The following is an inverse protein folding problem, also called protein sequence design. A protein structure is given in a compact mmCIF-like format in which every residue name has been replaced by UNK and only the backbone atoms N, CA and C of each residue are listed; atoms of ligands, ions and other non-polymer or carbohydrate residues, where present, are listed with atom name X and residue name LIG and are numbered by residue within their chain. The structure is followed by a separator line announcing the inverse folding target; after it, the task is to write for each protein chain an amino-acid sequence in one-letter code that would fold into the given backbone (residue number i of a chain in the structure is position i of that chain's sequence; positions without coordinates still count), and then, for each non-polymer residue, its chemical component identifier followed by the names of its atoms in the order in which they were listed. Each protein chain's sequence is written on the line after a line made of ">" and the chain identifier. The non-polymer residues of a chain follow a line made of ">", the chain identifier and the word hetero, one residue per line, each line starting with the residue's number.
data_IF_297244114619
#
_entry.id   IF_297244114619
#
_cell.length_a   1.000
_cell.length_b   1.000
_cell.length_c   1.000
_cell.angle_alpha   90.00
_cell.angle_beta   90.00
_cell.angle_gamma   90.00
#
_symmetry.space_group_name_H-M   'P 1'
#
loop_
_entity.id
_entity.type
_entity.pdbx_description
1 polymer ?
#
# COMPACT_ATOMS: atom_id res chain seq x y z
N UNK A 1 -17.85 3.32 -1.17
CA UNK A 1 -18.61 1.94 -1.01
C UNK A 1 -19.66 1.21 -2.07
N UNK A 2 -19.37 0.16 -3.06
CA UNK A 2 -19.96 -0.24 -3.72
C UNK A 2 -21.43 -0.53 -2.74
N UNK A 3 -22.54 -0.10 -3.55
CA UNK A 3 -23.73 -0.40 -2.81
C UNK A 3 -24.09 -1.85 -3.08
N UNK A 4 -23.31 -2.90 -2.78
CA UNK A 4 -23.57 -4.52 -3.39
C UNK A 4 -24.84 -4.96 -2.31
N UNK A 5 -25.57 -5.64 -2.76
CA UNK A 5 -26.35 -6.60 -1.85
C UNK A 5 -25.63 -7.99 -1.12
N UNK A 6 -25.97 -8.40 -0.48
CA UNK A 6 -25.46 -9.97 0.17
C UNK A 6 -25.35 -10.80 -1.56
N UNK A 7 -26.70 -10.83 -1.99
CA UNK A 7 -26.43 -12.08 -2.71
C UNK A 7 -25.70 -11.65 -4.13
N UNK A 8 -25.04 -10.24 -4.59
CA UNK A 8 -24.23 -9.60 -5.20
C UNK A 8 -22.84 -10.29 -5.07
N UNK A 9 -22.70 -9.95 -3.84
CA UNK A 9 -21.07 -9.83 -3.32
C UNK A 9 -21.21 -11.96 -3.37
N UNK A 10 -21.98 -12.64 -3.03
CA UNK A 10 -22.14 -13.82 -3.24
C UNK A 10 -21.84 -14.39 -4.58
N UNK A 11 -22.63 -13.79 -5.72
CA UNK A 11 -22.41 -13.73 -6.92
C UNK A 11 -21.02 -13.72 -7.76
N UNK A 12 -20.30 -12.89 -7.48
CA UNK A 12 -19.21 -12.34 -7.46
C UNK A 12 -17.91 -13.38 -6.87
N UNK A 13 -18.20 -13.43 -5.73
CA UNK A 13 -17.13 -14.76 -5.28
C UNK A 13 -17.60 -16.01 -5.71
N UNK A 14 -18.70 -16.43 -6.20
CA UNK A 14 -18.78 -17.52 -7.20
C UNK A 14 -18.07 -18.00 -8.41
N UNK A 15 -17.64 -16.34 -8.68
CA UNK A 15 -16.48 -16.36 -10.01
C UNK A 15 -15.41 -16.78 -9.84
N UNK A 16 -15.26 -17.14 -8.39
CA UNK A 16 -13.68 -17.48 -8.35
C UNK A 16 -13.14 -18.60 -7.10
N UNK A 17 -14.85 -18.71 -6.46
CA UNK A 17 -14.49 -20.10 -5.01
C UNK A 17 -15.93 -20.87 -5.93
N UNK A 18 -15.43 -22.29 -5.47
CA UNK A 18 -16.17 -23.14 -6.51
C UNK A 18 -16.62 -23.39 -4.82
N UNK A 19 -18.05 -23.47 -4.77
CA UNK A 19 -19.08 -23.90 -3.68
C UNK A 19 -18.34 -23.24 -2.32
N UNK A 20 -18.42 -23.48 -0.71
CA UNK A 20 -18.58 -22.89 0.32
C UNK A 20 -19.71 -21.52 0.41
N UNK A 21 -20.44 -22.07 -0.03
CA UNK A 21 -21.53 -20.98 0.19
C UNK A 21 -22.07 -20.54 1.51
N UNK A 22 -21.83 -21.07 2.67
CA UNK A 22 -22.29 -20.54 3.49
C UNK A 22 -20.95 -19.71 4.29
N UNK A 23 -20.07 -19.81 3.95
CA UNK A 23 -18.92 -18.92 4.24
C UNK A 23 -18.95 -17.96 3.20
N UNK A 24 -19.46 -18.10 1.79
CA UNK A 24 -19.86 -16.95 1.03
C UNK A 24 -20.48 -15.71 1.33
N UNK A 25 -21.53 -16.74 2.27
CA UNK A 25 -22.97 -16.11 2.60
C UNK A 25 -22.60 -15.20 3.99
N UNK A 26 -21.55 -16.00 4.99
CA UNK A 26 -21.33 -15.05 6.39
C UNK A 26 -20.07 -13.68 5.99
N UNK A 27 -19.53 -14.04 5.22
CA UNK A 27 -18.26 -12.85 4.38
C UNK A 27 -20.07 -11.78 3.79
N UNK A 28 -20.37 -12.34 3.29
CA UNK A 28 -21.20 -11.10 2.58
C UNK A 28 -21.88 -10.35 3.23
N UNK A 29 -22.78 -11.39 4.50
CA UNK A 29 -23.24 -10.08 5.90
C UNK A 29 -22.58 -9.52 6.38
N UNK A 30 -21.40 -9.97 7.00
CA UNK A 30 -20.20 -9.03 7.61
C UNK A 30 -19.92 -7.79 6.59
N UNK A 31 -19.64 -7.86 5.27
CA UNK A 31 -19.68 -6.76 4.38
C UNK A 31 -20.81 -5.34 4.39
N UNK A 32 -22.12 -6.28 4.23
CA UNK A 32 -23.25 -5.70 3.87
C UNK A 32 -23.25 -5.01 4.93
N UNK A 33 -22.47 -5.56 6.54
CA UNK A 33 -23.32 -4.48 7.58
C UNK A 33 -22.32 -3.31 7.63
N UNK A 34 -21.23 -3.66 7.47
CA UNK A 34 -20.44 -2.52 7.32
C UNK A 34 -20.79 -1.02 6.43
N UNK A 35 -21.30 -1.41 5.63
CA UNK A 35 -22.74 -0.55 4.41
C UNK A 35 -23.41 0.21 5.46
N UNK A 36 -24.32 -1.17 6.44
CA UNK A 36 -25.08 -0.32 7.08
C UNK A 36 -25.32 0.34 8.05
N UNK A 37 -23.57 0.06 8.81
CA UNK A 37 -23.13 1.07 9.59
C UNK A 37 -22.73 2.28 9.46
N UNK A 38 -22.75 2.53 7.84
CA UNK A 38 -21.89 3.60 7.38
C UNK A 38 -23.10 4.64 7.10
N UNK A 39 -24.21 4.20 7.22
CA UNK A 39 -25.68 4.94 7.00
C UNK A 39 -26.29 5.19 8.30
N UNK A 40 -25.74 4.68 9.25
CA UNK A 40 -26.26 5.20 11.01
C UNK A 40 -26.21 6.65 11.05
N UNK A 41 -26.68 7.19 12.19
CA UNK A 41 -26.18 8.53 12.97
C UNK A 41 -24.96 8.43 13.56
N UNK A 42 -24.08 9.05 13.76
CA UNK A 42 -22.51 9.02 14.37
C UNK A 42 -22.48 8.35 15.78
N UNK A 43 -23.89 8.73 17.02
CA UNK A 43 -23.90 8.12 18.19
C UNK A 43 -23.77 6.91 17.87
N UNK A 44 -25.00 6.44 17.42
CA UNK A 44 -25.32 4.84 17.22
C UNK A 44 -23.92 4.53 16.13
N UNK A 45 -23.37 4.99 15.08
CA UNK A 45 -22.27 4.08 14.54
C UNK A 45 -21.32 3.93 14.84
N UNK A 46 -20.66 4.43 16.24
CA UNK A 46 -19.45 3.68 17.29
C UNK A 46 -19.53 2.99 17.77
N UNK A 47 -21.10 2.92 18.44
CA UNK A 47 -20.94 1.58 18.86
C UNK A 47 -21.56 0.20 18.66
N UNK A 48 -21.35 0.19 17.07
CA UNK A 48 -21.96 -0.93 16.04
C UNK A 48 -20.30 -1.11 15.70
N UNK A 49 -20.27 -2.56 16.51
CA UNK A 49 -18.96 -3.40 16.07
C UNK A 49 -18.79 -4.24 14.84
N UNK A 50 -17.98 -4.66 14.36
CA UNK A 50 -17.99 -4.98 13.46
C UNK A 50 -18.01 -6.76 13.76
N UNK A 51 -19.01 -7.55 12.83
CA UNK A 51 -18.90 -9.13 13.16
C UNK A 51 -17.87 -9.79 12.43
N UNK A 52 -16.85 -10.03 13.31
CA UNK A 52 -15.57 -10.83 13.35
C UNK A 52 -16.04 -12.65 12.44
N UNK A 53 -15.00 -12.81 11.88
CA UNK A 53 -15.28 -14.26 11.44
C UNK A 53 -14.46 -15.62 12.00
N UNK A 54 -15.07 -16.11 11.85
CA UNK A 54 -14.01 -17.72 12.15
C UNK A 54 -14.73 -18.70 10.91
N UNK A 55 -13.45 -18.66 10.23
CA UNK A 55 -13.65 -19.87 9.09
C UNK A 55 -13.04 -21.33 9.45
N UNK A 56 -14.17 -22.49 9.42
CA UNK A 56 -13.66 -23.95 10.14
C UNK A 56 -13.37 -24.82 8.95
N UNK A 57 -12.24 -25.08 8.99
CA UNK A 57 -12.31 -26.50 7.98
C UNK A 57 -10.84 -27.15 7.48
N UNK A 58 -10.69 -27.88 6.75
CA UNK A 58 -9.31 -28.66 6.07
C UNK A 58 -8.48 -27.11 5.38
N UNK A 59 -7.75 -27.38 5.33
CA UNK A 59 -5.97 -26.23 4.07
C UNK A 59 -7.01 -26.84 3.13
N UNK A 60 -6.79 -25.73 1.95
CA UNK A 60 -6.98 -25.57 0.78
C UNK A 60 -8.41 -25.63 0.16
N UNK A 61 -9.42 -25.48 1.17
CA UNK A 61 -10.96 -25.73 1.10
C UNK A 61 -11.22 -24.04 0.44
N UNK A 62 -10.31 -23.06 0.21
CA UNK A 62 -10.43 -21.92 -0.16
C UNK A 62 -10.84 -20.86 0.66
N UNK A 63 -10.78 -21.11 2.16
CA UNK A 63 -10.69 -20.32 3.24
C UNK A 63 -10.23 -18.73 2.44
N UNK A 64 -9.00 -18.59 2.95
CA UNK A 64 -8.15 -17.57 2.15
C UNK A 64 -8.49 -16.99 1.12
N UNK A 65 -9.20 -17.90 0.18
CA UNK A 65 -8.85 -17.04 -1.54
C UNK A 65 -10.71 -16.28 -0.94
N UNK A 66 -11.78 -17.00 -0.41
CA UNK A 66 -12.78 -16.12 0.30
C UNK A 66 -12.62 -14.60 0.64
N UNK A 67 -11.50 -14.77 1.72
CA UNK A 67 -11.77 -13.28 2.46
C UNK A 67 -10.28 -12.58 1.29
N UNK A 68 -9.34 -13.36 0.53
CA UNK A 68 -8.78 -12.28 -0.08
C UNK A 68 -9.81 -11.51 -1.50
N UNK A 69 -10.34 -12.71 -1.95
CA UNK A 69 -11.49 -11.63 -3.00
C UNK A 69 -12.45 -11.41 -2.37
N UNK A 70 -13.26 -10.98 -1.19
CA UNK A 70 -14.16 -10.17 -0.26
C UNK A 70 -12.91 -8.76 -0.42
N UNK A 71 -11.76 -8.82 0.19
CA UNK A 71 -11.20 -7.52 0.45
C UNK A 71 -10.92 -6.89 -1.16
N UNK A 72 -10.19 -7.58 -1.96
CA UNK A 72 -10.46 -7.14 -3.79
C UNK A 72 -12.06 -6.36 -4.47
N UNK A 73 -12.82 -7.03 -3.68
CA UNK A 73 -14.22 -6.60 -4.52
C UNK A 73 -14.54 -5.49 -3.47
N UNK A 74 -14.07 -4.69 -2.73
CA UNK A 74 -14.43 -3.41 -1.92
C UNK A 74 -13.32 -2.55 -2.02
N UNK A 75 -12.18 -3.22 -2.31
CA UNK A 75 -10.97 -1.98 -2.55
C UNK A 75 -10.63 -2.12 -0.97
N UNK A 76 -10.25 -2.66 -0.45
CA UNK A 76 -10.34 -2.72 1.17
C UNK A 76 -8.45 -3.24 1.35
N UNK A 77 -8.28 -2.92 2.04
CA UNK A 77 -6.76 -3.04 2.67
C UNK A 77 -6.69 -4.47 3.42
N UNK A 78 -6.33 -5.29 2.68
CA UNK A 78 -5.74 -6.45 3.33
C UNK A 78 -4.05 -7.27 3.67
N UNK A 79 -4.53 -7.97 5.15
CA UNK A 79 -3.63 -8.80 5.47
C UNK A 79 -3.80 -9.87 5.56
N UNK A 80 -2.60 -10.84 5.31
CA UNK A 80 -2.59 -12.48 6.19
C UNK A 80 -1.57 -12.20 7.03
N UNK A 81 -2.26 -12.99 8.23
CA UNK A 81 -0.97 -12.93 8.98
C UNK A 81 -1.15 -14.60 9.69
N UNK A 82 0.04 -15.11 10.23
CA UNK A 82 -0.10 -16.85 10.58
C UNK A 82 -0.34 -16.31 12.24
N UNK A 83 -1.23 -16.96 13.02
CA UNK A 83 -1.34 -17.07 13.98
C UNK A 83 -0.17 -17.36 15.47
N UNK A 84 0.87 -18.56 14.66
CA UNK A 84 2.00 -19.33 15.37
C UNK A 84 3.26 -18.30 15.15
N UNK A 85 3.28 -17.18 14.42
CA UNK A 85 4.21 -16.22 14.73
C UNK A 85 4.63 -15.81 15.59
N UNK A 86 3.56 -15.57 16.30
CA UNK A 86 3.68 -14.87 17.82
C UNK A 86 4.26 -15.89 18.87
N UNK A 87 4.25 -17.05 18.90
CA UNK A 87 4.24 -18.04 19.65
C UNK A 87 6.04 -18.72 19.89
N UNK A 88 6.52 -18.56 18.80
CA UNK A 88 8.12 -19.02 19.13
C UNK A 88 8.90 -18.24 19.60
N UNK A 89 9.68 -18.83 20.27
CA UNK A 89 10.90 -18.61 22.01
C UNK A 89 11.86 -17.47 20.85
N UNK A 90 11.86 -16.43 20.83
CA UNK A 90 12.73 -15.46 19.57
C UNK A 90 12.03 -13.88 19.85
N UNK A 91 12.20 -13.42 21.11
CA UNK A 91 11.27 -12.49 20.84
C UNK A 91 11.77 -11.17 21.48
N UNK A 92 12.28 -11.00 20.14
CA UNK A 92 12.42 -9.84 19.96
C UNK A 92 12.61 -9.37 18.62
N UNK A 93 10.93 -8.27 18.32
CA UNK A 93 10.88 -7.79 16.96
C UNK A 93 9.63 -7.75 16.67
N UNK A 94 8.63 -9.20 16.99
CA UNK A 94 7.64 -8.91 15.90
C UNK A 94 5.89 -8.89 16.98
N UNK A 95 5.63 -7.72 17.52
CA UNK A 95 5.04 -7.15 18.51
C UNK A 95 3.69 -7.59 17.75
N UNK A 96 2.60 -7.96 18.13
CA UNK A 96 1.39 -7.95 17.40
C UNK A 96 0.64 -6.77 16.89
N UNK A 97 0.45 -6.01 17.13
CA UNK A 97 0.13 -4.46 16.69
C UNK A 97 1.04 -4.53 15.36
N UNK A 98 2.00 -5.33 14.47
CA UNK A 98 2.81 -4.89 13.55
C UNK A 98 1.78 -5.62 12.31
N UNK A 99 0.77 -6.38 13.04
CA UNK A 99 -0.38 -7.12 12.02
C UNK A 99 -0.88 -5.51 11.37
N UNK A 100 -1.16 -5.03 12.34
CA UNK A 100 -2.17 -3.38 12.02
C UNK A 100 -1.33 -2.11 11.50
N UNK A 101 0.50 -2.30 11.71
CA UNK A 101 1.18 -1.44 10.77
C UNK A 101 1.55 -1.56 9.60
N UNK A 102 1.06 -3.21 9.32
CA UNK A 102 1.12 -4.00 7.86
C UNK A 102 -0.17 -3.85 6.98
N UNK A 103 -1.30 -3.79 7.92
CA UNK A 103 -2.79 -3.31 7.35
C UNK A 103 -2.31 -1.48 6.68
N UNK A 104 -1.97 -0.82 7.80
CA UNK A 104 -1.67 0.36 7.40
C UNK A 104 -0.81 0.89 5.96
N UNK A 105 0.26 -0.18 5.84
CA UNK A 105 1.01 -0.21 4.64
C UNK A 105 0.38 -1.03 3.34
N UNK A 106 -0.60 -1.52 3.23
CA UNK A 106 -1.08 -2.00 2.72
C UNK A 106 -2.09 -1.22 2.28
N UNK A 107 -2.85 0.08 3.14
CA UNK A 107 -3.82 0.90 2.38
C UNK A 107 -3.04 1.86 2.04
N UNK A 108 -1.59 2.27 2.32
CA UNK A 108 -1.22 3.24 1.71
C UNK A 108 -0.73 2.89 0.26
N UNK A 109 -0.40 1.22 -0.37
CA UNK A 109 -0.12 0.98 -1.48
C UNK A 109 -1.27 1.45 -2.40
N UNK A 110 -2.52 0.83 -1.94
CA UNK A 110 -3.71 1.18 -2.17
C UNK A 110 -4.25 1.97 -2.61
N UNK A 111 -4.20 3.57 -1.83
CA UNK A 111 -4.56 4.91 -1.89
C UNK A 111 -3.68 5.25 -3.10
N UNK A 112 -2.37 5.22 -2.94
CA UNK A 112 -0.88 5.62 -3.69
C UNK A 112 -1.38 5.43 -5.50
N UNK A 113 -1.85 3.93 -5.51
CA UNK A 113 -2.32 3.35 -6.76
C UNK A 113 -2.96 3.96 -7.17
N UNK A 114 -4.33 4.08 -6.36
CA UNK A 114 -5.60 5.53 -6.95
C UNK A 114 -4.93 6.82 -7.36
N UNK A 115 -4.77 7.22 -6.24
CA UNK A 115 -4.20 8.44 -6.57
C UNK A 115 -3.09 8.80 -8.06
N UNK A 116 -2.06 7.53 -8.04
CA UNK A 116 -1.53 7.52 -9.08
C UNK A 116 -2.23 7.67 -10.88
N UNK A 117 -3.29 6.35 -10.88
CA UNK A 117 -4.27 6.74 -11.72
C UNK A 117 -5.20 7.64 -12.05
N UNK A 118 -5.27 8.41 -10.84
CA UNK A 118 -5.88 9.85 -10.85
C UNK A 118 -5.22 11.16 -12.08
N UNK A 119 -3.74 10.77 -11.53
CA UNK A 119 -3.10 11.90 -12.38
C UNK A 119 -2.80 11.35 -13.23
N UNK A 120 -2.54 10.30 -13.46
CA UNK A 120 -1.75 9.61 -15.23
C UNK A 120 -2.10 10.79 -16.39
N UNK A 121 -3.34 11.01 -16.27
CA UNK A 121 -3.63 12.11 -17.43
C UNK A 121 -2.59 12.96 -17.82
N UNK A 122 -2.59 13.81 -16.43
CA UNK A 122 -1.84 14.97 -16.22
C UNK A 122 -0.36 14.58 -16.53
N UNK A 123 0.02 13.74 -15.49
CA UNK A 123 1.62 12.87 -16.06
C UNK A 123 2.08 12.71 -17.39
N UNK A 124 0.92 12.36 -18.10
CA UNK A 124 1.46 11.42 -19.34
C UNK A 124 1.69 13.18 -20.04
N UNK A 125 0.40 13.90 -19.79
CA UNK A 125 0.88 15.30 -20.82
C UNK A 125 2.00 16.06 -20.33
N UNK A 126 2.20 16.02 -18.46
CA UNK A 126 3.62 16.58 -18.31
C UNK A 126 5.12 15.81 -18.67
N UNK A 127 4.86 14.60 -18.84
CA UNK A 127 6.03 14.00 -19.54
C UNK A 127 6.43 13.95 -20.53
N UNK A 128 4.99 14.33 -21.62
CA UNK A 128 5.17 14.49 -23.26
C UNK A 128 5.69 15.60 -23.39
N UNK A 129 5.12 16.98 -22.62
CA UNK A 129 6.23 18.60 -22.64
C UNK A 129 7.38 17.79 -21.89
N UNK A 130 7.99 17.34 -21.30
CA UNK A 130 9.72 17.49 -20.75
C UNK A 130 10.28 16.77 -21.62
N UNK A 131 9.68 15.75 -22.87
CA UNK A 131 10.23 14.80 -23.65
C UNK A 131 10.29 15.84 -25.05
N UNK A 132 9.17 16.80 -25.43
CA UNK A 132 9.69 17.83 -26.83
C UNK A 132 10.47 18.66 -26.10
N UNK A 133 10.61 19.65 -24.37
CA UNK A 133 12.15 20.34 -24.48
C UNK A 133 13.00 19.78 -24.13
N UNK A 134 13.47 18.22 -24.07
CA UNK A 134 14.29 17.28 -24.24
C UNK A 134 15.15 17.32 -25.75
N UNK A 135 13.96 17.27 -26.38
CA UNK A 135 14.13 16.70 -28.14
C UNK A 135 14.41 18.41 -29.13
N UNK A 136 14.02 19.35 -28.06
CA UNK A 136 14.02 21.03 -28.89
C UNK A 136 15.32 21.35 -28.00
N UNK A 137 15.82 21.40 -27.11
CA UNK A 137 16.82 22.30 -26.45
C UNK A 137 18.43 21.55 -27.12
N UNK A 138 18.55 22.51 -27.89
CA UNK A 138 19.71 22.35 -28.54
C UNK A 138 21.06 22.85 -27.95
N UNK A 139 20.81 23.48 -26.40
CA UNK A 139 21.95 24.11 -25.65
C UNK A 139 22.02 22.70 -24.79
N UNK A 140 23.30 22.16 -24.12
CA UNK A 140 24.12 21.67 -23.35
C UNK A 140 24.17 22.73 -22.55
N UNK A 141 23.28 23.00 -21.36
CA UNK A 141 23.56 23.80 -20.15
C UNK A 141 25.21 23.31 -19.81
N UNK A 142 25.98 24.89 -19.77
CA UNK A 142 27.52 24.65 -19.36
C UNK A 142 26.90 24.34 -17.93
N UNK A 143 27.80 23.28 -17.52
CA UNK A 143 27.92 23.19 -15.91
C UNK A 143 28.07 24.87 -15.43
N UNK A 144 27.41 24.93 -14.45
CA UNK A 144 27.82 25.86 -13.09
C UNK A 144 29.42 25.55 -12.44
N UNK A 145 30.08 26.47 -12.83
CA UNK A 145 31.59 26.37 -11.70
C UNK A 145 31.16 26.18 -10.82
N UNK A 146 31.69 25.23 -9.28
CA UNK A 146 31.21 25.34 -8.24
C UNK A 146 32.07 26.85 -7.53
N UNK A 147 32.80 27.33 -7.99
CA UNK A 147 33.36 28.57 -7.50
C UNK A 147 32.51 29.90 -7.85
N UNK A 148 31.84 29.98 -8.85
CA UNK A 148 30.61 30.94 -9.17
C UNK A 148 29.28 30.68 -8.20
N UNK A 149 29.08 29.47 -7.97
CA UNK A 149 28.16 29.15 -6.63
C UNK A 149 28.23 29.66 -5.75
N UNK A 150 29.97 29.43 -4.70
CA UNK A 150 30.21 29.63 -3.57
C UNK A 150 30.40 31.19 -3.25
N UNK A 151 30.41 31.94 -4.41
CA UNK A 151 30.67 33.46 -4.40
C UNK A 151 28.87 34.36 -4.83
N UNK A 152 28.00 33.76 -4.98
CA UNK A 152 26.77 34.22 -5.13
C UNK A 152 26.62 34.69 -6.79
N UNK A 153 27.04 34.40 -7.57
CA UNK A 153 26.83 34.58 -8.24
C UNK A 153 26.06 33.53 -9.16
N UNK A 154 24.66 34.33 -9.05
CA UNK A 154 23.55 33.20 -9.92
C UNK A 154 23.86 33.13 -11.53
N UNK A 155 24.06 32.29 -11.71
CA UNK A 155 24.36 31.98 -13.20
C UNK A 155 22.85 32.86 -13.74
N UNK A 156 23.84 33.44 -14.84
CA UNK A 156 22.33 34.25 -15.52
C UNK A 156 21.95 33.60 -16.66
N UNK A 157 20.41 32.93 -16.31
CA UNK A 157 19.69 31.99 -17.43
C UNK A 157 19.91 33.00 -18.65
N UNK A 158 20.70 32.55 -20.02
CA UNK A 158 21.25 33.23 -21.14
C UNK A 158 19.35 33.84 -21.15
N UNK A 159 19.39 35.05 -21.60
CA UNK A 159 17.69 35.57 -21.93
C UNK A 159 18.26 35.11 -23.64
N UNK A 160 16.82 34.34 -24.00
CA UNK A 160 16.78 34.56 -25.40
C UNK A 160 16.18 35.36 -25.99
N UNK A 161 16.58 35.51 -27.03
CA UNK A 161 15.99 36.86 -27.80
C UNK A 161 14.71 36.26 -27.99
N UNK A 162 13.73 37.66 -28.91
CA UNK A 162 12.02 37.14 -29.36
C UNK A 162 12.44 36.68 -30.42
N UNK A 163 13.26 36.37 -31.18
CA UNK A 163 12.92 35.85 -32.18
C UNK A 163 13.35 34.05 -32.42
N UNK A 164 14.02 34.40 -31.55
CA UNK A 164 14.61 32.63 -31.53
C UNK A 164 13.59 31.93 -30.40
N UNK A 165 12.87 32.54 -29.07
CA UNK A 165 11.68 32.36 -28.48
C UNK A 165 10.65 31.69 -29.54
N UNK A 166 10.48 32.46 -30.77
CA UNK A 166 9.83 31.93 -31.95
C UNK A 166 9.93 31.02 -32.43
N UNK A 167 11.23 30.79 -32.96
CA UNK A 167 11.76 29.99 -33.45
C UNK A 167 11.18 28.13 -32.72
N UNK A 168 11.85 28.34 -31.47
CA UNK A 168 11.79 27.40 -30.42
C UNK A 168 10.24 26.44 -30.62
N UNK A 169 9.45 27.85 -30.35
CA UNK A 169 7.70 27.50 -30.13
C UNK A 169 7.48 26.31 -30.83
N UNK A 170 7.95 27.23 -32.64
CA UNK A 170 7.13 25.96 -33.83
C UNK A 170 8.11 25.05 -33.84
N UNK A 171 9.69 25.08 -33.90
CA UNK A 171 9.87 23.74 -33.45
C UNK A 171 9.45 23.14 -32.38
N UNK A 172 9.02 23.20 -31.18
CA UNK A 172 8.52 22.60 -30.20
C UNK A 172 6.85 22.10 -30.43
N UNK A 173 6.08 22.86 -31.44
CA UNK A 173 4.84 22.17 -32.18
C UNK A 173 5.02 21.28 -32.90
N UNK A 174 6.11 21.37 -33.62
CA UNK A 174 6.39 20.21 -34.99
C UNK A 174 6.85 18.98 -34.12
N UNK A 175 7.95 18.71 -33.59
CA UNK A 175 8.04 17.65 -32.35
C UNK A 175 7.07 17.05 -31.81
N UNK A 176 6.63 18.09 -31.07
CA UNK A 176 5.24 17.43 -30.61
C UNK A 176 3.99 16.86 -31.03
N UNK A 177 3.78 17.05 -32.67
CA UNK A 177 3.29 16.64 -33.34
C UNK A 177 3.57 15.18 -33.93
N UNK A 178 4.99 15.39 -34.07
CA UNK A 178 5.83 13.74 -34.77
C UNK A 178 5.64 12.65 -33.38
N UNK A 179 5.40 13.46 -32.49
CA UNK A 179 5.78 12.81 -31.12
C UNK A 179 4.10 11.95 -30.78
N UNK A 180 3.59 12.87 -31.15
CA UNK A 180 1.64 11.88 -30.77
C UNK A 180 1.52 11.08 -32.31
N UNK A 181 2.36 11.08 -33.45
CA UNK A 181 2.19 10.14 -33.83
C UNK A 181 2.72 9.28 -34.09
N UNK A 182 3.44 9.14 -33.36
CA UNK A 182 4.96 7.80 -32.68
C UNK A 182 5.71 7.73 -33.79
N UNK A 183 6.28 8.85 -34.53
CA UNK A 183 7.54 9.01 -35.78
C UNK A 183 8.87 9.17 -34.99
N UNK A 184 8.48 9.42 -33.49
CA UNK A 184 10.17 9.68 -32.95
C UNK A 184 10.47 9.01 -31.90
N UNK A 185 9.83 7.14 -31.68
CA UNK A 185 10.06 6.81 -30.78
C UNK A 185 11.40 6.06 -30.82
N UNK A 186 12.20 6.00 -31.40
CA UNK A 186 12.92 4.96 -31.67
C UNK A 186 14.38 5.98 -32.00
N UNK A 187 14.53 7.99 -31.52
CA UNK A 187 15.52 8.54 -31.42
C UNK A 187 15.68 8.40 -29.95
N UNK A 188 16.75 9.15 -29.69
CA UNK A 188 17.95 8.93 -28.19
C UNK A 188 17.51 10.14 -27.95
N UNK A 189 17.60 9.94 -26.66
CA UNK A 189 17.42 10.90 -25.71
C UNK A 189 17.67 10.83 -24.66
N UNK A 190 18.53 11.53 -23.72
CA UNK A 190 19.41 11.89 -22.78
C UNK A 190 18.52 12.43 -21.74
N UNK A 191 18.19 11.65 -20.68
CA UNK A 191 17.49 11.71 -19.32
C UNK A 191 17.90 11.65 -18.03
N UNK A 192 18.03 12.31 -17.17
CA UNK A 192 18.71 11.86 -15.79
C UNK A 192 17.43 11.32 -15.03
N UNK A 193 18.18 10.21 -14.41
CA UNK A 193 17.30 9.19 -14.18
C UNK A 193 18.13 8.74 -12.64
N UNK A 194 17.19 8.69 -11.26
CA UNK A 194 17.85 8.59 -10.29
C UNK A 194 18.27 6.89 -10.25
N UNK A 195 19.31 7.19 -9.80
CA UNK A 195 20.03 5.88 -9.24
C UNK A 195 19.62 5.36 -8.10
N UNK A 196 19.27 4.66 -8.08
CA UNK A 196 19.17 3.33 -6.64
C UNK A 196 20.00 2.40 -6.37
N UNK A 197 21.23 3.39 -5.79
CA UNK A 197 22.47 2.29 -5.62
C UNK A 197 21.93 1.45 -4.50
N UNK A 198 22.27 0.20 -4.82
CA UNK A 198 21.60 -0.50 -3.22
C UNK A 198 22.39 -0.65 -2.18
N UNK A 199 22.31 -0.15 -1.21
CA UNK A 199 22.80 0.17 0.01
C UNK A 199 23.71 -1.11 0.61
N UNK A 200 24.80 -1.00 0.51
CA UNK A 200 25.74 -2.00 1.15
C UNK A 200 25.50 -2.47 2.35
N UNK A 201 25.06 -4.00 2.90
CA UNK A 201 24.71 -4.36 3.87
C UNK A 201 26.08 -4.38 4.96
N UNK A 202 25.99 -3.12 5.86
CA UNK A 202 27.68 -3.28 6.58
C UNK A 202 27.15 -4.26 7.67
N UNK A 203 27.84 -5.31 8.14
CA UNK A 203 27.50 -6.15 9.13
C UNK A 203 27.13 -5.84 10.46
N UNK A 204 26.37 -5.40 11.35
CA UNK A 204 26.53 -4.61 12.82
C UNK A 204 25.92 -3.64 12.76
N UNK A 205 25.32 -2.71 11.35
CA UNK A 205 24.65 -1.67 11.70
C UNK A 205 23.01 -1.77 11.45
N UNK A 206 21.86 -1.55 12.19
CA UNK A 206 20.81 -1.62 12.69
C UNK A 206 19.89 -0.70 11.28
N UNK A 207 19.27 -1.94 9.94
CA UNK A 207 18.69 -1.02 8.83
C UNK A 207 17.92 -0.01 9.54
N UNK A 208 17.20 0.17 10.64
CA UNK A 208 16.51 1.84 10.52
C UNK A 208 17.61 3.03 10.52
N UNK A 209 19.13 2.81 10.84
CA UNK A 209 20.27 3.90 10.50
C UNK A 209 19.78 4.64 9.22
N UNK A 210 19.90 3.23 8.15
CA UNK A 210 20.50 3.54 6.62
C UNK A 210 19.06 4.38 5.83
N UNK A 211 18.01 4.22 6.50
CA UNK A 211 17.09 4.84 5.98
C UNK A 211 17.09 6.46 6.20
N UNK A 212 17.76 6.46 7.60
CA UNK A 212 17.48 8.09 7.50
C UNK A 212 18.46 8.78 7.38
N UNK A 213 19.80 8.48 7.06
CA UNK A 213 20.81 8.85 6.41
C UNK A 213 20.50 9.08 5.07
N UNK A 214 19.60 8.09 4.31
CA UNK A 214 19.67 8.10 2.89
C UNK A 214 18.40 9.27 2.06
N UNK A 215 17.51 9.41 3.44
CA UNK A 215 16.92 10.52 2.77
C UNK A 215 17.33 12.01 3.66
N UNK A 216 18.31 12.58 3.92
CA UNK A 216 19.15 13.51 3.88
C UNK A 216 20.19 14.04 2.69
N UNK A 217 20.90 13.14 2.07
CA UNK A 217 21.18 13.26 0.84
C UNK A 217 20.47 13.57 -0.34
N UNK A 218 21.43 14.26 -1.08
CA UNK A 218 20.53 14.20 -2.51
C UNK A 218 20.10 13.14 -3.57
N UNK A 219 19.33 12.94 -3.70
CA UNK A 219 19.50 11.31 -4.40
C UNK A 219 20.56 11.57 -5.77
N UNK A 220 21.30 10.18 -5.72
CA UNK A 220 22.20 10.41 -7.14
C UNK A 220 21.74 10.47 -7.99
N UNK A 221 21.98 11.68 -9.28
CA UNK A 221 21.03 11.15 -10.21
C UNK A 221 22.18 11.02 -11.64
N UNK A 222 22.07 10.29 -12.42
CA UNK A 222 22.81 9.91 -13.75
C UNK A 222 21.96 9.85 -15.01
N UNK A 223 23.24 10.83 -16.11
CA UNK A 223 22.40 10.51 -17.70
C UNK A 223 22.23 9.45 -17.90
N UNK A 224 21.84 9.30 -18.48
CA UNK A 224 21.54 7.63 -19.34
C UNK A 224 20.04 8.00 -20.64
N UNK A 225 21.09 7.85 -22.15
CA UNK A 225 20.33 7.83 -23.19
C UNK A 225 19.95 6.17 -23.77
N UNK A 226 18.53 6.87 -23.81
CA UNK A 226 17.63 5.67 -23.96
C UNK A 226 16.95 6.29 -25.27
N UNK A 227 16.16 5.02 -25.75
CA UNK A 227 15.28 5.79 -26.62
C UNK A 227 13.58 6.71 -26.36
N UNK A 228 13.24 7.17 -26.92
CA UNK A 228 12.10 8.30 -26.73
C UNK A 228 11.47 7.39 -26.45
N UNK A 229 10.63 5.85 -26.82
CA UNK A 229 9.61 5.15 -25.92
C UNK A 229 9.52 4.95 -24.66
N UNK A 230 11.14 4.66 -24.25
CA UNK A 230 11.71 3.95 -22.81
C UNK A 230 11.69 5.54 -22.20
N UNK A 231 11.94 6.57 -22.07
CA UNK A 231 11.58 8.22 -21.89
C UNK A 231 10.34 8.12 -21.75
N UNK A 232 9.50 8.31 -22.29
CA UNK A 232 8.33 8.25 -22.06
C UNK A 232 7.62 7.43 -20.61
N UNK A 233 8.13 6.20 -20.62
CA UNK A 233 7.57 4.97 -19.80
C UNK A 233 8.13 5.37 -18.68
N UNK A 234 9.53 6.21 -18.57
CA UNK A 234 10.19 6.63 -16.88
C UNK A 234 9.70 7.86 -16.31
N UNK A 235 9.27 8.70 -17.52
CA UNK A 235 9.20 10.37 -17.08
C UNK A 235 7.66 10.44 -16.99
N UNK A 236 6.99 9.32 -17.20
CA UNK A 236 5.45 9.51 -16.81
C UNK A 236 5.36 9.14 -15.25
N UNK A 237 6.08 7.54 -15.15
CA UNK A 237 6.82 7.25 -13.68
C UNK A 237 6.87 8.42 -12.69
N UNK A 238 8.10 9.12 -12.79
CA UNK A 238 8.63 10.34 -12.43
C UNK A 238 7.33 11.30 -11.86
N UNK A 239 6.76 12.01 -13.16
CA UNK A 239 5.83 12.99 -13.34
C UNK A 239 4.30 12.61 -12.53
N UNK A 240 3.94 11.22 -12.42
CA UNK A 240 2.98 10.34 -11.44
C UNK A 240 3.66 10.32 -9.95
N UNK A 241 4.49 10.56 -9.92
CA UNK A 241 5.10 10.44 -8.55
C UNK A 241 5.49 12.01 -7.86
N UNK A 242 5.81 12.38 -8.31
CA UNK A 242 6.06 14.04 -8.37
C UNK A 242 4.23 14.47 -8.22
N UNK A 243 3.35 14.01 -9.34
CA UNK A 243 1.64 14.67 -8.92
C UNK A 243 0.92 14.42 -7.71
N UNK A 244 1.76 13.11 -6.80
CA UNK A 244 1.10 12.66 -6.06
C UNK A 244 1.24 13.40 -4.76
N UNK A 245 0.18 13.94 -3.94
CA UNK A 245 0.28 14.16 -2.48
C UNK A 245 0.45 13.84 -1.70
N UNK A 246 1.37 13.24 -0.76
CA UNK A 246 2.08 12.51 0.15
C UNK A 246 0.85 12.03 1.25
N UNK A 247 0.88 13.55 1.37
CA UNK A 247 0.35 13.38 2.54
C UNK A 247 -1.02 13.75 2.94
N UNK A 248 -1.91 13.63 2.05
CA UNK A 248 -3.43 13.48 1.30
C UNK A 248 -3.64 11.99 0.99
N UNK A 249 -2.57 10.86 0.87
CA UNK A 249 -2.30 9.91 0.76
C UNK A 249 -2.83 9.02 1.93
N UNK A 250 -1.45 9.27 2.80
CA UNK A 250 -1.26 9.23 4.33
C UNK A 250 -2.59 9.41 5.07
N UNK A 251 -3.06 10.28 5.26
CA UNK A 251 -4.37 11.09 5.58
C UNK A 251 -5.31 9.79 5.41
N UNK A 252 -5.41 9.83 3.83
CA UNK A 252 -7.28 8.59 3.50
C UNK A 252 -6.52 7.52 3.77
N UNK A 253 -5.42 7.07 3.53
CA UNK A 253 -4.62 5.60 4.12
C UNK A 253 -5.35 5.06 5.33
N UNK A 254 -4.98 5.95 5.95
CA UNK A 254 -5.60 5.76 7.63
C UNK A 254 -7.09 5.50 8.09
N UNK A 255 -8.25 6.31 7.24
CA UNK A 255 -8.74 6.36 7.49
C UNK A 255 -9.74 4.78 6.74
N UNK A 256 -8.89 4.70 5.38
CA UNK A 256 -9.42 3.67 4.74
C UNK A 256 -8.87 2.08 5.80
N UNK A 257 -7.97 2.25 6.39
CA UNK A 257 -7.36 1.09 7.00
C UNK A 257 -8.30 0.69 8.48
N UNK A 258 -8.88 1.90 9.21
CA UNK A 258 -9.77 1.75 10.10
C UNK A 258 -11.42 1.30 9.55
N UNK A 259 -11.53 2.25 8.60
CA UNK A 259 -12.97 1.60 8.39
C UNK A 259 -13.37 0.39 7.29
N UNK A 260 -12.37 0.39 6.52
CA UNK A 260 -12.11 -0.90 5.37
C UNK A 260 -11.37 -2.13 5.71
N UNK A 261 -10.66 -1.90 6.80
CA UNK A 261 -9.12 -2.77 6.88
C UNK A 261 -9.92 -4.19 6.89
N UNK A 262 -9.40 -5.11 6.34
CA UNK A 262 -9.71 -6.56 6.70
C UNK A 262 -8.08 -7.39 7.00
N UNK A 263 -8.39 -8.04 8.16
CA UNK A 263 -7.39 -8.72 8.98
C UNK A 263 -7.31 -10.25 8.84
N UNK A 264 -6.76 -10.76 8.22
CA UNK A 264 -6.91 -12.34 7.94
C UNK A 264 -6.19 -13.20 9.15
N UNK A 265 -6.27 -13.89 10.24
CA UNK A 265 -5.62 -14.70 10.63
C UNK A 265 -5.45 -16.17 10.67
N UNK A 266 -4.57 -16.70 9.79
CA UNK A 266 -4.45 -18.04 9.68
C UNK A 266 -4.03 -18.83 10.88
N UNK A 267 -4.42 -20.26 11.46
CA UNK A 267 -3.81 -20.86 11.57
C UNK A 267 -4.15 -20.51 13.41
N UNK A 268 -5.29 -19.91 13.66
CA UNK A 268 -5.77 -19.89 14.91
C UNK A 268 -5.64 -21.19 15.95
N UNK A 269 -6.25 -22.14 15.44
CA UNK A 269 -6.53 -23.23 15.73
C UNK A 269 -5.08 -23.62 16.91
N UNK A 270 -3.88 -23.35 16.20
CA UNK A 270 -2.54 -23.79 16.55
C UNK A 270 -2.36 -22.62 17.98
N UNK A 271 -3.18 -21.77 18.29
CA UNK A 271 -2.89 -21.17 19.85
C UNK A 271 -4.18 -21.84 20.42
N UNK A 272 -4.98 -22.38 19.97
CA UNK A 272 -6.14 -22.38 20.98
C UNK A 272 -5.93 -23.40 21.59
N UNK A 273 -6.05 -23.93 23.34
CA UNK A 273 -6.03 -24.66 24.11
C UNK A 273 -5.17 -24.40 24.90
N UNK A 274 -5.67 -24.94 26.73
CA UNK A 274 -4.95 -25.23 27.58
C UNK A 274 -3.66 -26.46 27.71
N UNK A 275 -2.50 -25.93 28.12
CA UNK A 275 -1.81 -26.40 28.46
C UNK A 275 -1.65 -27.77 28.94
N UNK A 276 -1.58 -28.97 28.47
CA UNK A 276 -1.96 -30.32 29.00
C UNK A 276 -0.38 -31.40 29.34
N UNK A 277 0.08 -30.39 30.15
CA UNK A 277 1.54 -31.01 30.38
C UNK A 277 3.03 -30.38 30.37
N UNK A 278 3.25 -29.85 31.82
CA UNK A 278 4.80 -29.71 31.95
C UNK A 278 6.11 -29.23 30.92
N UNK A 279 5.75 -27.79 30.16
CA UNK A 279 5.82 -27.42 28.91
C UNK A 279 5.28 -26.14 28.50
N UNK A 280 6.18 -25.25 27.49
CA UNK A 280 5.97 -23.84 27.40
C UNK A 280 4.10 -23.10 26.59
N UNK A 281 3.76 -23.63 27.95
CA UNK A 281 1.91 -23.16 27.85
C UNK A 281 1.49 -21.84 27.90
N UNK A 282 2.14 -20.99 28.21
CA UNK A 282 2.21 -19.22 28.98
C UNK A 282 2.22 -18.68 27.20
N UNK A 283 2.45 -19.65 26.21
CA UNK A 283 3.04 -18.54 24.82
C UNK A 283 2.09 -18.79 24.28
N UNK A 284 1.09 -20.19 24.17
CA UNK A 284 0.30 -20.11 23.23
C UNK A 284 -1.21 -19.18 23.95
N UNK A 285 -1.91 -19.24 24.89
CA UNK A 285 -2.77 -18.22 25.18
C UNK A 285 -2.17 -16.69 25.76
N UNK A 286 -0.85 -16.66 25.94
CA UNK A 286 -0.40 -14.95 25.76
C UNK A 286 -0.73 -14.87 24.49
N UNK A 287 -0.33 -15.07 23.31
CA UNK A 287 -0.92 -14.85 22.05
C UNK A 287 -2.11 -14.44 21.77
N UNK A 288 -3.11 -15.50 22.39
CA UNK A 288 -4.51 -14.78 21.70
C UNK A 288 -4.89 -13.67 22.86
N UNK A 289 -4.10 -13.40 23.82
CA UNK A 289 -4.40 -12.37 25.23
C UNK A 289 -3.94 -11.12 24.30
N UNK A 290 -2.40 -11.40 23.44
CA UNK A 290 -1.91 -10.15 23.22
C UNK A 290 -2.63 -9.85 21.29
N UNK A 291 -3.61 -10.42 20.82
CA UNK A 291 -4.78 -10.10 19.75
C UNK A 291 -5.75 -9.94 20.58
N UNK A 292 -6.42 -9.90 21.68
CA UNK A 292 -7.56 -9.45 22.18
C UNK A 292 -7.48 -7.91 21.94
N UNK A 293 -6.61 -7.04 22.25
CA UNK A 293 -6.75 -5.38 21.97
C UNK A 293 -6.70 -5.10 20.70
N UNK A 294 -6.10 -5.34 19.62
CA UNK A 294 -6.34 -5.23 18.09
C UNK A 294 -7.60 -5.69 17.92
N UNK A 295 -8.33 -6.78 18.45
CA UNK A 295 -9.69 -7.37 18.17
C UNK A 295 -11.17 -6.58 18.86
N UNK A 296 -10.90 -6.04 19.91
CA UNK A 296 -11.40 -5.78 20.66
C UNK A 296 -11.62 -3.41 20.28
N UNK A 297 -10.74 -3.08 19.63
CA UNK A 297 -10.61 -1.80 19.25
C UNK A 297 -9.22 -1.09 20.46
N UNK A 298 -8.67 -0.96 19.89
CA UNK A 298 -7.07 -0.21 20.87
C UNK A 298 -6.51 1.09 19.73
N UNK A 299 -6.12 1.50 20.24
CA UNK A 299 -5.53 3.16 18.97
C UNK A 299 -3.11 2.10 19.21
N UNK A 300 -3.37 2.05 17.74
CA UNK A 300 -2.00 1.22 17.52
C UNK A 300 -1.28 2.89 17.15
N UNK A 301 0.16 2.55 17.05
CA UNK A 301 1.13 3.74 16.75
C UNK A 301 1.70 3.45 15.36
N UNK A 302 1.63 3.65 14.39
CA UNK A 302 2.76 3.56 13.22
C UNK A 302 2.95 4.90 12.86
N UNK A 303 4.17 4.92 11.90
CA UNK A 303 5.24 6.13 11.19
C UNK A 303 4.25 6.89 10.84
N UNK A 304 3.02 6.91 9.99
CA UNK A 304 1.99 7.48 9.56
C UNK A 304 1.23 8.20 9.97
N UNK A 305 0.70 7.57 11.83
CA UNK A 305 0.13 8.46 12.38
C UNK A 305 -0.43 7.54 13.25
N UNK A 306 -1.51 7.84 14.08
CA UNK A 306 -2.22 6.66 15.34
C UNK A 306 -2.99 5.90 14.45
N UNK A 307 -3.77 5.05 14.62
CA UNK A 307 -4.86 4.02 14.32
C UNK A 307 -5.68 3.36 15.01
N UNK A 308 -6.34 3.27 14.88
CA UNK A 308 -7.85 2.41 15.46
C UNK A 308 -8.01 1.45 15.26
N UNK A 309 -8.29 0.22 15.55
CA UNK A 309 -8.70 -0.93 15.31
C UNK A 309 -10.28 -0.98 15.18
N UNK A 310 -10.95 -0.41 15.88
CA UNK A 310 -12.41 -0.87 16.47
C UNK A 310 -13.87 -1.53 15.32
N UNK A 311 -13.26 -0.64 14.01
CA UNK A 311 -13.65 -1.24 12.77
C UNK A 311 -12.96 -2.07 11.83
N UNK A 312 -11.90 -2.53 12.54
CA UNK A 312 -11.32 -3.55 11.15
C UNK A 312 -12.02 -4.95 11.46
N UNK A 313 -12.24 -4.90 10.41
CA UNK A 313 -12.53 -6.79 9.90
C UNK A 313 -12.06 -7.84 10.13
N UNK A 314 -11.55 -8.62 11.67
CA UNK A 314 -11.28 -10.25 11.61
C UNK A 314 -12.00 -11.06 11.04
N UNK A 315 -10.81 -11.73 10.56
CA UNK A 315 -11.07 -13.00 9.94
C UNK A 315 -10.12 -14.31 10.30
N UNK A 316 -10.71 -14.91 11.25
CA UNK A 316 -9.75 -15.87 11.75
C UNK A 316 -10.16 -16.75 10.76
N UNK A 317 -9.02 -18.08 10.69
CA UNK A 317 -9.27 -19.22 10.49
C UNK A 317 -8.10 -20.49 10.69
N UNK A 318 -9.21 -21.86 10.75
CA UNK A 318 -8.43 -22.53 11.56
C UNK A 318 -9.08 -24.18 10.70
N UNK A 319 -8.19 -25.33 11.13
CA UNK A 319 -8.68 -26.41 10.85
C UNK A 319 -9.45 -27.13 12.23
N UNK A 320 -9.21 -26.95 13.74
CA UNK A 320 -9.66 -27.21 14.36
C UNK A 320 -9.01 -28.92 14.13
N UNK A 321 -8.57 -29.67 14.35
CA UNK A 321 -8.44 -31.05 14.12
C UNK A 321 -8.26 -31.52 15.46
N UNK A 322 -7.34 -30.62 16.49
CA UNK A 322 -6.59 -31.10 17.49
C UNK A 322 -7.02 -29.86 18.86
N UNK A 323 -7.66 -29.20 18.34
CA UNK A 323 -8.15 -28.03 19.35
C UNK A 323 -10.13 -27.88 18.54
N UNK A 324 -10.60 -27.23 19.89
CA UNK A 324 -12.53 -26.55 19.22
C UNK A 324 -12.34 -25.08 19.52
N UNK A 325 -12.94 -25.03 18.75
CA UNK A 325 -13.49 -23.34 19.06
C UNK A 325 -13.25 -23.29 20.71
N UNK A 326 -13.89 -23.74 21.28
CA UNK A 326 -14.12 -23.79 23.20
C UNK A 326 -13.16 -23.13 23.72
N UNK A 327 -12.30 -24.18 23.20
CA UNK A 327 -10.72 -23.40 23.60
C UNK A 327 -9.93 -22.66 23.35
N UNK A 328 -10.28 -21.65 22.61
CA UNK A 328 -9.76 -20.23 22.62
C UNK A 328 -10.20 -19.51 24.20
N UNK A 329 -9.59 -18.48 24.32
CA UNK A 329 -10.06 -17.60 25.35
C UNK A 329 -11.84 -16.94 25.54
N UNK A 330 -11.95 -17.30 26.57
CA UNK A 330 -13.62 -16.97 26.67
C UNK A 330 -13.66 -15.05 25.75
N UNK A 331 -12.73 -14.29 26.01
CA UNK A 331 -12.99 -13.00 25.72
C UNK A 331 -12.97 -12.64 23.85
N UNK A 332 -12.31 -13.67 23.61
CA UNK A 332 -11.94 -14.28 21.89
C UNK A 332 -13.03 -14.28 21.43
N UNK A 333 -14.02 -15.59 21.98
CA UNK A 333 -14.83 -16.24 21.37
C UNK A 333 -15.67 -15.33 21.66
N UNK A 334 -15.95 -14.08 22.23
CA UNK A 334 -17.33 -13.32 22.36
C UNK A 334 -16.66 -12.05 21.27
N UNK A 335 -15.65 -12.18 20.48
CA UNK A 335 -15.09 -10.74 19.67
C UNK A 335 -15.98 -11.50 18.04
#
# INVERSE_FOLDING_TARGET
>A
MMQLTPREIVRELDRFIIGQDEAKRAVAVALRNRYRRAQLPDDIREEVTPKNILMIGPTGVGKTEIARRLAKLVDAPFVKVEATKFTEVGYVGRDVESIIRDLVEASIRLVKAQHGERVRIRAEANAEDRLVDLMTQTQKRKPANPIDILLGNKPKEPELSPEDRTKLAVRQDDVRTRLRRGELEREIVEIEVVENTPQPEIPGMDMNMGDMLGNILPKKTKMRKVEVREARIILVAEEQQNLIDMDSVYSEAIDRAEQHGIVFLDEIDKVAGRGGGHGPDVSREGVQRDILPIVEGSTVNTKYGPVKTDHVLFIAAGAFHVSKVSDLIPELQGR
#
